data_IF_558172942252
#
_entry.id   IF_558172942252
#
_cell.length_a   1.000
_cell.length_b   1.000
_cell.length_c   1.000
_cell.angle_alpha   90.00
_cell.angle_beta   90.00
_cell.angle_gamma   90.00
#
_symmetry.space_group_name_H-M   'P 1'
#
loop_
_entity.id
_entity.type
_entity.pdbx_description
1 polymer ?
#
# COMPACT_ATOMS: atom_id res chain seq x y z
N UNK A 1 -19.78 -0.23 -20.64
CA UNK A 1 -19.73 -1.04 -19.64
C UNK A 1 -18.64 -2.15 -19.89
N UNK A 2 -17.48 -2.55 -18.58
CA UNK A 2 -16.88 -3.63 -19.20
C UNK A 2 -16.51 -4.49 -17.99
N UNK A 3 -16.22 -5.45 -17.56
CA UNK A 3 -15.67 -5.97 -16.41
C UNK A 3 -14.35 -5.57 -16.06
N UNK A 4 -14.27 -5.43 -15.19
CA UNK A 4 -12.38 -5.54 -14.13
C UNK A 4 -12.69 -6.37 -13.27
N UNK A 5 -10.93 -6.74 -12.59
CA UNK A 5 -11.07 -7.75 -11.66
C UNK A 5 -10.64 -6.71 -10.83
N UNK A 6 -10.79 -6.15 -9.75
CA UNK A 6 -9.96 -5.63 -8.45
C UNK A 6 -9.85 -6.14 -7.42
N UNK A 7 -9.40 -4.75 -6.35
CA UNK A 7 -9.38 -5.78 -4.83
C UNK A 7 -10.31 -5.57 -3.95
N UNK A 8 -10.85 -5.74 -2.90
CA UNK A 8 -11.74 -5.67 -2.28
C UNK A 8 -10.71 -5.93 -0.90
N UNK A 9 -10.49 -5.02 -0.09
CA UNK A 9 -10.17 -4.90 1.40
C UNK A 9 -11.16 -5.19 2.48
N UNK A 10 -11.47 -6.38 3.33
CA UNK A 10 -12.11 -6.83 3.85
C UNK A 10 -11.54 -6.05 5.65
N UNK A 11 -10.33 -6.58 5.69
CA UNK A 11 -9.51 -5.75 7.21
C UNK A 11 -8.63 -5.38 6.93
N UNK A 12 -7.75 -4.42 7.08
CA UNK A 12 -6.45 -3.51 7.75
C UNK A 12 -5.94 -2.81 8.88
N UNK A 13 -5.11 -3.70 9.43
CA UNK A 13 -5.20 -3.42 11.07
C UNK A 13 -3.82 -3.04 11.57
N UNK A 14 -3.51 -2.09 11.83
CA UNK A 14 -1.51 -2.03 12.41
C UNK A 14 -1.60 -1.43 13.62
N UNK A 15 -1.13 -1.85 14.47
CA UNK A 15 -1.41 -1.91 16.16
C UNK A 15 -0.23 -1.94 16.78
N UNK A 16 0.60 -0.86 17.25
CA UNK A 16 1.66 -1.17 17.88
C UNK A 16 1.42 -0.94 19.12
N UNK A 17 1.70 -2.59 19.69
CA UNK A 17 1.35 -2.80 21.13
C UNK A 17 2.84 -2.69 22.15
N UNK A 18 4.06 -2.22 21.81
CA UNK A 18 5.38 -1.95 22.42
C UNK A 18 5.69 -0.83 21.99
N UNK A 19 6.48 0.26 22.98
CA UNK A 19 6.90 0.28 24.23
C UNK A 19 5.04 1.23 24.22
N UNK A 20 4.15 1.50 23.83
CA UNK A 20 2.47 2.07 23.82
C UNK A 20 1.76 1.23 23.27
N UNK A 21 0.59 1.47 23.35
CA UNK A 21 -0.76 0.37 22.76
C UNK A 21 -1.57 1.95 21.88
N UNK A 22 -1.16 1.64 20.01
CA UNK A 22 -2.10 2.96 19.55
C UNK A 22 -2.24 1.71 18.25
N UNK A 23 -3.34 2.39 17.79
CA UNK A 23 -3.88 1.93 16.48
C UNK A 23 -3.96 2.74 15.53
N UNK A 24 -3.01 2.84 14.20
CA UNK A 24 -2.98 3.63 13.19
C UNK A 24 -4.15 3.49 11.97
N UNK A 25 -4.40 4.20 11.01
CA UNK A 25 -5.32 4.31 10.07
C UNK A 25 -3.97 4.06 9.00
N UNK A 26 -4.96 2.53 8.55
CA UNK A 26 -3.79 1.74 7.55
C UNK A 26 -4.60 1.91 6.55
N UNK A 27 -3.72 1.30 5.10
CA UNK A 27 -5.16 0.52 3.59
C UNK A 27 -4.24 -0.48 3.73
N UNK A 28 -5.30 -1.40 2.83
CA UNK A 28 -4.61 -2.39 2.96
C UNK A 28 -3.99 -2.19 0.92
N UNK A 29 -2.11 -2.44 0.97
CA UNK A 29 -1.72 -2.59 -0.36
C UNK A 29 -2.74 -3.89 -1.22
N UNK A 30 -3.23 -3.14 -2.30
CA UNK A 30 -3.96 -4.53 -3.11
C UNK A 30 -2.93 -5.26 -3.58
N UNK A 31 -2.98 -6.49 -3.86
CA UNK A 31 -1.89 -8.16 -4.51
C UNK A 31 -1.10 -8.32 -3.60
N UNK A 32 -1.25 -7.64 -2.20
CA UNK A 32 0.12 -8.43 -1.52
C UNK A 32 -0.90 -9.88 -0.67
N UNK A 33 -0.03 -10.36 -0.05
CA UNK A 33 -0.49 -11.49 0.72
C UNK A 33 -1.61 -11.13 1.70
N UNK A 34 -2.27 -12.10 2.36
CA UNK A 34 -3.16 -12.03 3.38
C UNK A 34 -2.16 -12.23 5.07
N UNK A 35 -2.59 -11.70 6.39
CA UNK A 35 -1.83 -12.08 7.19
C UNK A 35 -2.84 -13.62 7.56
N UNK A 36 -2.52 -14.24 8.28
CA UNK A 36 -3.74 -15.60 9.28
C UNK A 36 -5.02 -13.90 9.77
N UNK A 37 -5.98 -14.99 10.25
CA UNK A 37 -7.12 -14.06 10.73
C UNK A 37 -6.57 -13.11 11.60
N UNK A 38 -6.26 -13.40 12.92
CA UNK A 38 -5.08 -12.89 14.26
C UNK A 38 -4.12 -11.94 13.39
N UNK A 39 -4.11 -11.82 12.11
CA UNK A 39 -2.83 -11.17 11.90
C UNK A 39 -1.47 -11.51 11.70
N UNK A 40 -0.60 -11.09 12.15
CA UNK A 40 1.14 -11.11 12.22
C UNK A 40 1.41 -10.31 13.51
N UNK A 41 1.89 -10.73 14.43
CA UNK A 41 2.67 -10.00 15.78
C UNK A 41 3.90 -10.03 15.63
N UNK A 42 5.04 -9.23 15.79
CA UNK A 42 6.30 -9.07 15.53
C UNK A 42 7.07 -7.85 16.20
N UNK A 43 8.23 -8.13 16.18
CA UNK A 43 9.30 -6.68 16.43
C UNK A 43 8.92 -5.70 15.01
N UNK A 44 9.05 -4.59 15.53
CA UNK A 44 8.85 -3.41 14.17
C UNK A 44 10.58 -2.92 13.80
N UNK A 45 10.33 -2.38 12.78
CA UNK A 45 11.56 -1.86 12.61
C UNK A 45 11.55 -0.84 11.35
N UNK A 46 12.22 0.33 11.60
CA UNK A 46 12.01 1.46 10.60
C UNK A 46 13.29 1.19 9.55
N UNK A 47 13.40 1.26 8.49
CA UNK A 47 14.91 0.60 7.49
C UNK A 47 14.96 1.68 6.50
N UNK A 48 14.47 3.11 6.06
CA UNK A 48 14.53 3.66 5.70
C UNK A 48 14.66 3.60 4.01
N UNK A 49 15.47 3.63 3.31
CA UNK A 49 15.18 3.14 1.70
C UNK A 49 15.57 1.18 1.92
N UNK A 50 15.69 1.26 2.76
CA UNK A 50 16.25 -0.51 2.85
C UNK A 50 17.41 -1.20 1.81
N UNK A 51 18.33 -0.14 2.38
CA UNK A 51 19.51 -0.64 2.22
C UNK A 51 20.18 -1.69 2.43
N UNK A 52 21.41 -2.55 2.73
CA UNK A 52 22.06 -3.28 3.06
C UNK A 52 21.90 -3.73 4.42
N UNK A 53 22.39 -2.71 4.87
CA UNK A 53 22.59 -2.30 6.66
C UNK A 53 21.41 -2.42 7.44
N UNK A 54 20.44 -1.05 6.73
CA UNK A 54 19.47 -1.13 7.70
C UNK A 54 18.25 -2.39 7.49
N UNK A 55 18.16 -3.30 6.34
CA UNK A 55 18.01 -4.84 6.43
C UNK A 55 18.47 -5.84 6.91
N UNK A 56 19.55 -5.33 7.38
CA UNK A 56 20.33 -6.79 8.35
C UNK A 56 19.67 -7.30 9.80
N UNK A 57 18.77 -6.88 9.62
CA UNK A 57 17.99 -6.40 11.17
C UNK A 57 16.30 -6.66 10.97
N UNK A 58 16.25 -6.92 9.60
CA UNK A 58 15.10 -6.87 9.25
C UNK A 58 14.40 -8.67 9.24
N UNK A 59 15.03 -9.65 9.70
CA UNK A 59 14.53 -10.97 10.05
C UNK A 59 13.19 -10.99 11.12
N UNK A 60 12.62 -11.82 10.85
CA UNK A 60 11.16 -11.70 11.98
C UNK A 60 10.26 -10.31 11.89
N UNK A 61 10.78 -9.23 11.55
CA UNK A 61 10.13 -8.17 11.67
C UNK A 61 8.45 -7.75 11.03
N UNK A 62 8.19 -6.99 11.26
CA UNK A 62 7.39 -5.70 10.57
C UNK A 62 8.26 -4.54 9.89
N UNK A 63 8.31 -4.35 8.94
CA UNK A 63 9.49 -3.90 8.43
C UNK A 63 8.34 -2.01 7.82
N UNK A 64 8.66 -0.96 8.12
CA UNK A 64 8.71 0.01 7.43
C UNK A 64 9.48 0.34 6.10
N UNK A 65 9.11 0.77 5.20
CA UNK A 65 9.90 1.50 4.41
C UNK A 65 9.67 2.76 3.54
N UNK A 66 10.64 3.22 3.35
CA UNK A 66 10.82 4.65 2.49
C UNK A 66 10.84 3.88 0.82
N UNK A 67 9.42 3.69 0.45
CA UNK A 67 9.30 3.22 -0.95
C UNK A 67 8.14 2.53 -1.52
N UNK A 68 8.06 2.80 -2.42
CA UNK A 68 6.83 2.05 -3.36
C UNK A 68 6.77 0.42 -3.20
N UNK A 69 5.07 0.51 -3.56
CA UNK A 69 4.56 -1.15 -3.33
C UNK A 69 5.12 -1.82 -4.45
N UNK A 70 6.17 -2.35 -4.84
CA UNK A 70 6.97 -2.69 -6.44
C UNK A 70 8.07 -4.08 -5.82
N UNK A 71 8.07 -4.38 -7.08
CA UNK A 71 9.09 -5.90 -6.85
C UNK A 71 10.46 -5.57 -6.58
N UNK A 72 10.91 -4.10 -6.85
CA UNK A 72 12.36 -4.30 -5.73
C UNK A 72 12.52 -4.22 -4.60
N UNK A 73 11.83 -3.24 -4.05
CA UNK A 73 11.41 -3.17 -2.55
C UNK A 73 11.00 -4.69 -2.21
N UNK A 74 9.58 -5.21 -2.36
CA UNK A 74 9.45 -6.19 -2.17
C UNK A 74 10.28 -7.39 -2.10
N UNK A 75 11.09 -7.72 -3.20
CA UNK A 75 12.29 -8.79 -3.35
C UNK A 75 13.49 -8.58 -1.93
N UNK A 76 14.03 -7.28 -1.51
CA UNK A 76 14.49 -6.81 -0.72
C UNK A 76 14.00 -7.57 0.66
N UNK A 77 12.89 -7.20 0.47
CA UNK A 77 12.38 -7.65 2.35
C UNK A 77 11.89 -8.89 2.64
N UNK A 78 11.43 -9.83 1.19
CA UNK A 78 11.26 -11.21 1.48
C UNK A 78 12.77 -11.89 1.33
N UNK A 79 13.81 -11.49 0.33
CA UNK A 79 15.38 -12.00 0.85
C UNK A 79 15.71 -11.59 2.43
N UNK A 80 15.45 -10.44 2.88
CA UNK A 80 15.89 -10.26 4.63
C UNK A 80 15.03 -10.56 5.14
N UNK A 81 13.99 -11.58 5.16
CA UNK A 81 13.20 -12.44 6.33
C UNK A 81 12.09 -11.16 7.04
N UNK A 82 11.64 -10.03 6.24
CA UNK A 82 10.81 -10.15 7.17
C UNK A 82 9.01 -10.55 6.87
N UNK A 83 8.57 -10.34 7.72
CA UNK A 83 7.08 -11.21 8.27
C UNK A 83 6.24 -10.26 7.49
N UNK A 84 6.08 -8.73 7.07
CA UNK A 84 4.90 -8.29 7.01
C UNK A 84 5.54 -6.35 5.95
N UNK A 85 4.91 -5.91 5.78
CA UNK A 85 5.79 -4.43 5.75
C UNK A 85 4.88 -3.24 5.70
N UNK A 86 4.98 -2.34 5.32
CA UNK A 86 4.38 -0.94 5.53
C UNK A 86 5.37 -0.32 4.59
N UNK A 87 4.29 0.75 3.89
CA UNK A 87 4.73 1.17 2.65
C UNK A 87 4.41 3.19 2.86
N UNK A 88 5.03 4.03 2.93
CA UNK A 88 4.73 5.71 3.19
C UNK A 88 3.95 6.28 1.92
N UNK A 89 2.59 7.12 2.15
CA UNK A 89 1.86 8.04 1.37
C UNK A 89 2.02 9.24 1.91
N UNK A 90 1.46 10.19 1.34
CA UNK A 90 1.32 11.67 2.02
C UNK A 90 3.02 12.29 1.74
N UNK A 91 2.83 13.37 1.98
CA UNK A 91 3.89 14.01 2.57
C UNK A 91 3.88 14.65 4.12
N UNK A 92 5.02 15.39 4.37
CA UNK A 92 5.39 16.10 5.31
C UNK A 92 4.41 17.63 5.68
N UNK A 93 4.19 17.65 4.60
CA UNK A 93 3.41 19.05 4.59
C UNK A 93 1.66 18.92 4.56
N UNK A 94 1.03 17.85 4.61
CA UNK A 94 0.07 17.07 4.86
C UNK A 94 -0.77 17.68 6.11
N UNK A 95 -1.90 18.49 5.76
CA UNK A 95 -2.35 18.59 7.39
C UNK A 95 -3.25 17.24 8.33
N UNK A 96 -3.37 17.47 9.58
CA UNK A 96 -3.51 16.36 10.15
C UNK A 96 -5.16 16.00 9.63
N UNK A 97 -5.98 16.53 9.05
CA UNK A 97 -6.98 16.15 8.97
C UNK A 97 -6.60 15.39 7.58
N UNK A 98 -5.64 15.06 7.28
CA UNK A 98 -5.18 14.36 5.47
C UNK A 98 -4.64 13.26 5.59
N UNK A 99 -4.36 12.84 6.90
CA UNK A 99 -3.98 11.25 7.35
C UNK A 99 -4.55 9.92 6.68
N UNK A 100 -5.58 10.18 6.14
CA UNK A 100 -6.02 9.27 5.12
C UNK A 100 -4.99 8.47 3.69
N UNK A 101 -4.11 7.60 4.34
CA UNK A 101 -3.12 6.99 3.16
C UNK A 101 -4.01 6.51 1.76
N UNK A 102 -3.23 7.07 0.86
CA UNK A 102 -3.98 6.45 -0.15
C UNK A 102 -4.20 4.89 -0.26
N UNK A 103 -4.79 4.33 -1.46
CA UNK A 103 -4.45 3.10 -2.07
C UNK A 103 -3.31 2.96 -2.84
N UNK A 104 -2.82 1.75 -2.91
CA UNK A 104 -1.75 1.15 -3.25
C UNK A 104 -1.29 0.01 -3.90
N UNK A 105 -1.12 -0.64 -5.03
CA UNK A 105 -0.95 -1.77 -5.43
C UNK A 105 0.33 -2.36 -5.54
N UNK A 106 0.94 -3.69 -5.35
CA UNK A 106 1.97 -4.36 -5.32
C UNK A 106 2.00 -5.23 -6.65
N UNK A 107 2.94 -4.13 -7.14
CA UNK A 107 3.41 -4.40 -8.57
C UNK A 107 4.17 -5.37 -9.29
N UNK A 108 4.14 -6.07 -9.87
CA UNK A 108 5.60 -6.95 -10.75
C UNK A 108 5.88 -7.88 -9.63
N UNK A 109 5.27 -8.73 -8.58
CA UNK A 109 5.49 -9.74 -7.66
C UNK A 109 4.58 -10.64 -8.42
N UNK A 110 4.34 -11.74 -8.12
CA UNK A 110 3.57 -13.21 -8.30
C UNK A 110 3.54 -13.56 -7.54
N UNK A 111 2.41 -14.15 -6.99
CA UNK A 111 2.33 -14.93 -5.87
C UNK A 111 3.20 -14.16 -4.40
N UNK A 112 2.66 -13.04 -4.39
CA UNK A 112 3.33 -12.64 -2.69
C UNK A 112 3.11 -13.38 -1.89
N UNK A 113 4.16 -13.57 -0.58
CA UNK A 113 3.84 -14.24 0.71
C UNK A 113 3.91 -13.42 1.96
N UNK A 114 4.57 -11.89 1.34
CA UNK A 114 4.06 -10.81 2.54
C UNK A 114 3.26 -9.91 2.70
N UNK A 115 2.60 -9.70 3.81
CA UNK A 115 1.39 -8.82 3.94
C UNK A 115 2.24 -7.56 3.87
N UNK A 116 1.21 -6.53 3.08
CA UNK A 116 1.94 -5.00 3.06
C UNK A 116 0.58 -4.15 2.89
N UNK A 117 0.94 -2.45 3.75
CA UNK A 117 -0.61 -2.09 4.43
C UNK A 117 0.40 -0.81 4.10
N UNK A 118 -0.07 0.40 3.93
CA UNK A 118 0.00 1.48 3.64
C UNK A 118 -0.08 2.50 4.62
N UNK A 119 0.25 3.13 5.15
CA UNK A 119 0.02 4.30 6.63
C UNK A 119 0.75 5.47 5.69
N UNK A 120 -0.08 6.59 6.40
CA UNK A 120 0.40 7.96 6.06
C UNK A 120 1.71 8.47 6.63
N UNK A 121 2.51 9.37 6.15
CA UNK A 121 3.54 9.62 6.74
C UNK A 121 3.86 10.32 7.32
N UNK A 122 2.51 11.27 8.43
CA UNK A 122 2.58 11.72 9.76
C UNK A 122 2.35 10.99 10.38
N UNK A 123 1.48 9.99 10.42
CA UNK A 123 0.97 8.63 11.62
C UNK A 123 2.59 7.67 11.34
N UNK A 124 3.41 7.20 10.25
CA UNK A 124 4.87 6.75 10.40
C UNK A 124 5.85 7.78 11.02
N UNK A 125 6.03 9.42 11.09
CA UNK A 125 6.88 9.74 11.59
C UNK A 125 6.39 9.74 12.83
N UNK A 126 5.08 9.93 13.64
CA UNK A 126 5.33 9.16 15.29
C UNK A 126 5.44 7.77 15.52
N UNK A 127 4.94 6.69 14.93
CA UNK A 127 5.44 5.72 15.06
C UNK A 127 6.97 5.43 15.05
N UNK A 128 7.90 6.32 14.29
CA UNK A 128 9.47 6.22 14.86
C UNK A 128 9.78 7.70 15.85
N UNK A 129 9.12 8.20 15.88
CA UNK A 129 9.45 9.18 17.03
C UNK A 129 8.92 9.02 18.34
N UNK A 130 8.35 8.08 18.36
CA UNK A 130 7.43 7.14 19.90
C UNK A 130 8.35 5.89 20.02
N UNK A 131 9.34 5.88 19.19
CA UNK A 131 9.87 4.57 19.22
C UNK A 131 9.13 3.55 19.15
N UNK A 132 7.99 3.29 18.40
CA UNK A 132 7.51 1.83 17.94
C UNK A 132 8.49 0.66 18.09
N UNK A 133 8.00 -0.44 19.01
CA UNK A 133 9.24 -1.77 18.78
C UNK A 133 8.79 -2.98 18.60
N UNK A 134 7.37 -3.00 18.96
CA UNK A 134 6.52 -4.24 18.31
C UNK A 134 5.03 -3.74 18.06
N UNK A 135 4.90 -4.61 17.04
CA UNK A 135 3.45 -3.90 16.38
C UNK A 135 2.82 -5.58 15.74
N UNK A 136 1.30 -5.08 15.79
CA UNK A 136 0.54 -6.37 15.08
C UNK A 136 -0.06 -6.03 13.63
N UNK A 137 -0.20 -6.65 12.21
CA UNK A 137 -0.59 -6.37 11.25
C UNK A 137 -1.51 -6.90 10.92
N UNK A 138 -2.61 -6.88 10.82
CA UNK A 138 -4.01 -7.71 9.62
C UNK A 138 -4.58 -7.33 8.85
N UNK A 139 -4.42 -7.68 7.49
CA UNK A 139 -4.74 -7.91 6.62
C UNK A 139 -5.80 -8.53 5.86
N UNK A 140 -6.55 -8.66 5.46
CA UNK A 140 -7.93 -9.10 4.60
C UNK A 140 -8.19 -9.02 3.70
N UNK A 141 -7.99 -9.62 2.34
CA UNK A 141 -8.49 -8.70 1.00
C UNK A 141 -8.68 -10.21 -0.22
N UNK A 142 -9.48 -9.96 -0.67
CA UNK A 142 -10.03 -10.82 -1.54
C UNK A 142 -10.02 -10.19 -3.56
N UNK A 143 -9.83 -10.97 -4.43
CA UNK A 143 -10.26 -10.68 -5.65
C UNK A 143 -11.30 -10.16 -5.75
N UNK A 144 -12.19 -9.21 -6.37
CA UNK A 144 -13.73 -9.38 -6.92
C UNK A 144 -13.71 -9.15 -8.48
N UNK A 145 -14.76 -9.04 -8.64
CA UNK A 145 -15.49 -8.94 -10.09
C UNK A 145 -16.19 -7.69 -10.07
N UNK A 146 -15.87 -6.41 -10.54
CA UNK A 146 -16.86 -5.11 -10.73
C UNK A 146 -16.75 -4.57 -12.21
N UNK A 147 -18.15 -4.00 -12.78
CA UNK A 147 -18.21 -3.25 -13.65
C UNK A 147 -17.88 -2.02 -13.91
N UNK A 148 -16.77 -1.67 -14.56
CA UNK A 148 -16.32 -0.28 -14.97
C UNK A 148 -16.93 0.52 -16.40
N UNK A 149 -17.09 1.53 -16.43
CA UNK A 149 -17.32 2.41 -17.40
C UNK A 149 -16.13 3.62 -17.98
N UNK A 150 -16.06 3.68 -19.23
CA UNK A 150 -15.98 4.66 -20.24
C UNK A 150 -16.74 5.84 -20.90
N UNK A 151 -16.54 6.98 -20.29
CA UNK A 151 -17.43 8.14 -21.00
C UNK A 151 -17.08 8.19 -22.18
N UNK A 152 -17.34 8.38 -23.33
CA UNK A 152 -17.11 8.85 -25.01
C UNK A 152 -18.11 10.01 -25.10
N UNK A 153 -17.47 10.96 -25.36
CA UNK A 153 -18.32 12.03 -26.10
C UNK A 153 -17.87 11.98 -27.46
N UNK A 154 -19.00 12.06 -28.31
CA UNK A 154 -17.88 12.50 -29.68
C UNK A 154 -19.14 13.62 -30.49
N UNK A 155 -18.43 14.53 -31.10
CA UNK A 155 -18.41 15.46 -31.74
C UNK A 155 -17.61 15.44 -33.59
N UNK A 156 -19.30 15.16 -33.98
CA UNK A 156 -18.23 15.35 -35.44
C UNK A 156 -17.98 16.21 -35.77
N UNK A 157 -17.40 16.28 -37.16
CA UNK A 157 -16.70 17.77 -37.60
C UNK A 157 -17.35 17.65 -39.10
N UNK A 158 -17.41 19.05 -39.57
CA UNK A 158 -18.38 19.63 -40.68
C UNK A 158 -17.38 19.39 -41.73
N UNK A 159 -16.25 19.64 -41.84
CA UNK A 159 -15.68 19.81 -43.21
C UNK A 159 -14.57 18.22 -43.48
N UNK A 160 -14.09 17.94 -42.36
CA UNK A 160 -13.24 16.68 -42.68
C UNK A 160 -13.83 15.73 -41.57
N UNK A 161 -15.36 14.86 -41.89
CA UNK A 161 -15.94 14.12 -40.68
C UNK A 161 -15.18 12.86 -40.53
N UNK A 162 -13.99 12.21 -41.56
CA UNK A 162 -13.13 10.94 -41.28
C UNK A 162 -12.31 11.14 -40.47
N UNK A 163 -11.99 12.10 -40.18
CA UNK A 163 -11.00 12.75 -39.47
C UNK A 163 -11.01 12.83 -37.54
N UNK A 164 -10.17 11.81 -37.10
CA UNK A 164 -10.54 11.53 -35.87
C UNK A 164 -9.24 12.48 -34.79
N UNK A 165 -9.79 13.50 -34.14
CA UNK A 165 -8.96 13.86 -33.14
C UNK A 165 -9.67 13.20 -31.88
N UNK A 166 -8.70 12.19 -30.85
CA UNK A 166 -9.02 11.69 -29.94
C UNK A 166 -8.32 12.42 -28.69
N UNK A 167 -9.21 12.79 -28.10
CA UNK A 167 -8.82 13.33 -26.53
C UNK A 167 -8.99 12.16 -25.28
N UNK A 168 -7.98 11.83 -24.99
CA UNK A 168 -8.47 10.70 -23.20
C UNK A 168 -7.68 11.50 -21.75
N UNK A 169 -8.30 11.82 -20.88
CA UNK A 169 -7.96 11.72 -19.92
C UNK A 169 -8.39 10.75 -18.52
N UNK A 170 -8.01 10.70 -17.65
CA UNK A 170 -8.12 9.80 -16.08
C UNK A 170 -9.64 10.79 -15.65
N UNK A 171 -10.30 9.84 -15.06
CA UNK A 171 -11.50 10.69 -14.31
C UNK A 171 -11.64 9.76 -12.63
N UNK A 172 -10.97 8.79 -12.71
CA UNK A 172 -10.91 7.99 -11.38
C UNK A 172 -10.00 8.57 -9.86
N UNK A 173 -8.85 9.94 -10.56
CA UNK A 173 -7.97 10.24 -9.13
C UNK A 173 -8.76 10.66 -8.13
#
# INVERSE_FOLDING_TARGET
PFEIETWQVDEAVFTVTEPYEKTYTVRGCFAAANTAPEGVEAPFLYVENGDPVSLSHAEGKIVLINGGANAENYEKLEKAGAVGFLILTGTPLDKDEDRLPDYRTLRGVKNPKLPCAVIHYLDAMELVERGASRARLVLQQKKIRRTSKNIILRIPGTEQPEEILTLTAHYDS
#
